data_IF_092394933710
#
_entry.id   IF_092394933710
#
_cell.length_a   1.000
_cell.length_b   1.000
_cell.length_c   1.000
_cell.angle_alpha   90.00
_cell.angle_beta   90.00
_cell.angle_gamma   90.00
#
_symmetry.space_group_name_H-M   'P 1'
#
loop_
_entity.id
_entity.type
_entity.pdbx_description
1 polymer ?
#
# COMPACT_ATOMS: atom_id res chain seq x y z
N UNK A 1 27.24 -32.61 11.27
CA UNK A 1 28.16 -33.54 11.89
C UNK A 1 28.12 -32.76 13.17
N UNK A 2 27.82 -33.70 13.91
CA UNK A 2 27.22 -33.59 14.88
C UNK A 2 28.48 -34.04 16.46
N UNK A 3 29.14 -33.34 16.71
CA UNK A 3 30.47 -33.49 17.43
C UNK A 3 30.21 -33.17 19.19
N UNK A 4 29.26 -34.67 19.63
CA UNK A 4 29.06 -35.05 20.97
C UNK A 4 30.78 -35.76 21.74
N UNK A 5 31.07 -34.95 22.34
CA UNK A 5 32.11 -35.24 22.95
C UNK A 5 31.84 -35.69 24.61
N UNK A 6 32.52 -37.51 24.11
CA UNK A 6 31.78 -38.19 25.61
C UNK A 6 33.34 -37.76 25.96
N UNK A 7 33.34 -38.08 27.62
CA UNK A 7 34.33 -38.46 28.58
C UNK A 7 34.43 -39.47 28.97
N UNK A 8 35.57 -39.82 29.84
CA UNK A 8 35.95 -41.28 29.65
C UNK A 8 35.74 -41.77 31.35
N UNK A 9 35.70 -43.10 31.79
CA UNK A 9 35.15 -43.16 33.05
C UNK A 9 36.81 -43.66 33.97
N UNK A 10 36.37 -43.48 35.21
CA UNK A 10 37.52 -43.25 35.97
C UNK A 10 37.51 -44.28 37.21
N UNK A 11 38.15 -44.98 36.94
CA UNK A 11 38.85 -46.06 37.68
C UNK A 11 38.79 -46.24 38.72
N UNK A 12 38.74 -47.23 39.88
CA UNK A 12 38.48 -48.12 41.10
C UNK A 12 40.48 -47.78 41.48
N UNK A 13 40.06 -47.36 42.88
CA UNK A 13 41.24 -47.75 43.77
C UNK A 13 40.41 -48.37 44.82
N UNK A 14 40.93 -49.24 45.73
CA UNK A 14 40.20 -50.01 46.57
C UNK A 14 40.79 -49.34 48.13
N UNK A 15 39.99 -49.52 49.11
CA UNK A 15 39.79 -49.09 50.79
C UNK A 15 39.25 -50.82 51.07
N UNK A 16 40.11 -51.03 51.47
CA UNK A 16 40.14 -52.54 52.19
C UNK A 16 39.20 -52.50 53.52
N UNK A 17 38.43 -53.62 53.51
CA UNK A 17 37.49 -54.18 54.54
C UNK A 17 38.16 -54.65 55.43
N UNK A 18 37.72 -53.97 56.57
CA UNK A 18 38.25 -54.33 58.10
C UNK A 18 36.30 -54.69 58.71
N UNK A 19 36.94 -56.13 58.90
CA UNK A 19 35.48 -56.53 59.56
C UNK A 19 35.01 -56.17 61.07
N UNK A 20 34.16 -55.59 61.24
CA UNK A 20 34.20 -55.55 62.67
C UNK A 20 32.56 -55.50 63.04
N UNK A 21 31.95 -56.90 63.23
CA UNK A 21 30.66 -57.09 63.49
C UNK A 21 30.34 -56.96 65.12
N UNK A 22 30.15 -55.68 65.39
CA UNK A 22 29.20 -55.16 66.63
C UNK A 22 27.47 -55.35 66.12
N UNK A 23 27.40 -56.22 66.90
CA UNK A 23 25.84 -56.06 66.98
C UNK A 23 25.37 -55.09 68.16
N UNK A 24 24.11 -53.98 67.45
CA UNK A 24 23.06 -53.38 68.34
C UNK A 24 22.33 -53.27 67.56
N UNK A 25 21.18 -54.03 68.46
CA UNK A 25 19.60 -54.33 68.12
C UNK A 25 19.02 -52.66 68.03
N UNK A 26 17.44 -53.03 67.68
CA UNK A 26 16.89 -51.78 66.87
C UNK A 26 16.33 -50.81 68.00
N UNK A 27 17.06 -49.88 68.18
CA UNK A 27 16.72 -49.07 69.49
C UNK A 27 15.46 -48.45 68.55
N UNK A 28 14.25 -47.94 68.96
CA UNK A 28 13.64 -47.53 68.16
C UNK A 28 14.27 -45.69 68.41
N UNK A 29 14.24 -45.12 67.17
CA UNK A 29 14.94 -43.28 67.32
C UNK A 29 14.28 -42.64 68.36
N UNK A 30 15.00 -42.34 69.09
CA UNK A 30 14.20 -41.26 70.28
C UNK A 30 13.03 -39.96 69.50
N UNK A 31 12.33 -39.68 69.86
CA UNK A 31 11.02 -38.76 69.66
C UNK A 31 12.63 -37.64 68.90
N UNK A 32 13.04 -37.06 69.31
CA UNK A 32 13.89 -36.17 69.00
C UNK A 32 14.67 -36.48 67.73
N UNK A 33 15.24 -37.36 67.40
CA UNK A 33 16.03 -38.30 66.10
C UNK A 33 15.17 -38.36 65.06
N UNK A 34 13.91 -38.77 65.66
CA UNK A 34 12.76 -38.54 64.67
C UNK A 34 12.51 -37.28 63.85
N UNK A 35 12.39 -36.35 65.10
CA UNK A 35 12.07 -34.69 64.47
C UNK A 35 13.10 -34.42 63.54
N UNK A 36 14.89 -34.78 64.00
CA UNK A 36 15.92 -33.85 63.17
C UNK A 36 15.86 -34.53 61.94
N UNK A 37 15.87 -35.43 61.74
CA UNK A 37 16.00 -36.89 60.23
C UNK A 37 14.35 -36.10 59.32
N UNK A 38 12.76 -35.91 59.79
CA UNK A 38 12.09 -35.19 59.32
C UNK A 38 12.30 -33.31 58.62
N UNK A 39 13.15 -32.84 60.06
CA UNK A 39 13.43 -31.36 59.72
C UNK A 39 14.03 -31.43 58.42
N UNK A 40 15.53 -32.62 58.03
CA UNK A 40 16.72 -32.57 57.52
C UNK A 40 15.55 -32.55 55.36
N UNK A 41 14.73 -33.78 55.77
CA UNK A 41 13.99 -33.74 54.41
C UNK A 41 13.17 -32.71 53.84
N UNK A 42 12.76 -31.65 54.99
CA UNK A 42 11.86 -30.85 54.64
C UNK A 42 12.53 -29.85 54.49
N UNK A 43 13.73 -29.43 54.79
CA UNK A 43 15.02 -28.54 54.65
C UNK A 43 15.23 -28.59 53.20
N UNK A 44 15.62 -30.42 52.54
CA UNK A 44 15.97 -30.61 51.49
C UNK A 44 15.09 -30.51 50.41
N UNK A 45 13.82 -30.35 50.28
CA UNK A 45 12.60 -30.13 49.38
C UNK A 45 11.96 -28.78 49.46
N UNK A 46 12.69 -28.00 50.20
CA UNK A 46 12.21 -26.17 49.93
C UNK A 46 13.03 -25.62 49.02
N UNK A 47 11.70 -24.43 48.79
CA UNK A 47 12.20 -23.66 47.48
C UNK A 47 13.54 -22.85 47.80
N UNK A 48 13.86 -22.53 46.98
CA UNK A 48 15.23 -21.92 47.11
C UNK A 48 14.35 -20.14 46.95
N UNK A 49 15.52 -18.77 48.30
CA UNK A 49 14.63 -17.86 48.80
C UNK A 49 14.40 -16.95 47.16
N UNK A 50 15.01 -17.49 46.01
CA UNK A 50 14.70 -16.48 44.68
C UNK A 50 13.80 -17.11 44.12
N UNK A 51 13.26 -18.68 44.13
CA UNK A 51 12.26 -19.22 43.34
C UNK A 51 10.88 -18.26 44.53
N UNK A 52 11.04 -18.65 45.67
CA UNK A 52 9.70 -17.93 46.96
C UNK A 52 9.87 -16.17 46.30
N UNK A 53 10.68 -15.80 45.64
CA UNK A 53 11.12 -14.20 45.22
C UNK A 53 10.21 -13.81 43.82
N UNK A 54 10.30 -15.00 42.88
CA UNK A 54 9.82 -14.53 41.46
C UNK A 54 8.07 -15.29 41.92
N UNK A 55 7.85 -16.01 42.61
CA UNK A 55 6.31 -16.40 42.69
C UNK A 55 5.45 -14.99 43.50
N UNK A 56 6.29 -14.42 43.88
CA UNK A 56 5.78 -12.69 45.03
C UNK A 56 5.66 -13.46 46.44
N UNK A 57 5.86 -14.33 47.07
CA UNK A 57 5.69 -14.87 48.35
C UNK A 57 6.85 -14.19 49.13
N UNK A 58 7.59 -13.90 48.97
CA UNK A 58 8.99 -13.41 49.73
C UNK A 58 9.25 -12.01 49.27
N UNK A 59 8.96 -10.74 49.67
CA UNK A 59 9.20 -9.51 49.24
C UNK A 59 10.71 -9.26 49.36
N UNK A 60 11.39 -8.74 48.44
CA UNK A 60 13.05 -8.37 49.17
C UNK A 60 13.95 -9.11 48.69
N UNK A 61 14.83 -9.24 47.93
CA UNK A 61 15.90 -9.83 47.80
C UNK A 61 16.99 -10.09 49.00
N UNK A 62 16.82 -10.87 49.86
CA UNK A 62 17.69 -11.13 51.11
C UNK A 62 19.21 -11.72 50.25
N UNK A 63 19.98 -11.22 49.97
CA UNK A 63 21.41 -11.45 49.24
C UNK A 63 21.84 -12.11 50.47
N UNK A 64 22.16 -13.59 50.37
CA UNK A 64 23.16 -14.38 51.12
C UNK A 64 24.73 -13.55 51.77
N UNK A 65 24.72 -13.14 52.71
CA UNK A 65 26.12 -12.42 52.98
C UNK A 65 26.79 -13.61 53.58
N UNK A 66 27.84 -13.66 52.80
CA UNK A 66 28.91 -14.57 53.37
C UNK A 66 29.73 -13.93 54.61
N UNK A 67 29.45 -14.88 55.61
CA UNK A 67 29.55 -14.87 57.28
C UNK A 67 30.90 -13.43 57.01
N UNK A 68 31.12 -12.40 57.59
CA UNK A 68 31.88 -11.26 57.92
C UNK A 68 33.26 -11.90 58.43
N UNK A 69 34.18 -12.40 58.05
CA UNK A 69 35.98 -12.11 58.34
C UNK A 69 36.21 -12.04 57.76
N UNK A 70 36.92 -10.23 57.05
CA UNK A 70 37.88 -9.58 56.51
C UNK A 70 37.82 -8.22 56.07
N UNK A 71 37.72 -7.47 56.53
CA UNK A 71 38.45 -5.82 56.00
C UNK A 71 38.75 -5.77 54.81
N UNK A 72 37.66 -5.27 54.00
CA UNK A 72 38.29 -4.64 52.68
C UNK A 72 37.35 -3.37 52.08
N UNK A 73 38.23 -2.00 52.20
CA UNK A 73 38.02 -1.49 51.30
C UNK A 73 36.84 -1.14 50.39
N UNK A 74 36.01 0.08 50.87
CA UNK A 74 34.95 0.81 49.68
C UNK A 74 35.19 1.03 48.49
N UNK A 75 34.60 0.48 47.47
CA UNK A 75 34.62 0.88 46.19
C UNK A 75 33.29 1.40 46.02
N UNK A 76 32.87 2.84 45.86
CA UNK A 76 31.98 4.06 45.91
C UNK A 76 31.17 3.41 44.39
N UNK A 77 31.07 2.76 43.69
CA UNK A 77 29.89 2.46 42.37
C UNK A 77 29.61 0.84 42.22
N UNK A 78 28.85 0.76 43.43
CA UNK A 78 27.72 -0.31 42.71
C UNK A 78 26.44 0.27 43.96
N UNK A 79 25.49 0.49 42.97
CA UNK A 79 24.42 0.28 44.10
C UNK A 79 23.85 -1.12 45.09
N UNK A 80 24.54 -1.01 46.14
CA UNK A 80 24.47 -1.73 47.53
C UNK A 80 22.66 -1.95 47.24
N UNK A 81 22.38 -2.56 46.71
CA UNK A 81 20.49 -3.24 47.47
C UNK A 81 20.99 -3.26 48.81
N UNK A 82 21.01 -2.40 49.53
CA UNK A 82 20.65 -2.56 50.78
C UNK A 82 19.92 -3.33 51.60
N UNK A 83 19.98 -4.08 52.51
CA UNK A 83 19.14 -5.15 53.37
C UNK A 83 17.89 -3.84 53.86
N UNK A 84 16.79 -3.68 53.43
CA UNK A 84 15.38 -2.49 53.48
C UNK A 84 15.34 -3.71 54.64
N UNK A 85 15.05 -2.67 55.84
CA UNK A 85 14.18 -3.25 56.72
C UNK A 85 13.12 -3.74 56.97
N UNK A 86 11.66 -4.49 57.16
CA UNK A 86 10.53 -4.45 56.51
C UNK A 86 9.81 -3.47 56.65
N UNK A 87 10.13 -2.03 57.06
CA UNK A 87 9.61 -0.68 57.24
C UNK A 87 9.88 -0.23 56.14
N UNK A 88 11.06 -0.18 55.24
CA UNK A 88 12.06 0.69 54.46
C UNK A 88 11.32 -0.11 52.84
N UNK A 89 11.10 -1.50 52.95
CA UNK A 89 10.76 -2.14 52.31
C UNK A 89 9.61 -1.98 51.81
N UNK A 90 8.52 -2.22 52.94
CA UNK A 90 7.00 -1.28 52.84
C UNK A 90 7.10 0.57 52.10
N UNK A 91 8.37 0.73 52.21
CA UNK A 91 8.19 2.06 51.75
C UNK A 91 9.03 2.26 50.54
N UNK A 92 9.59 1.26 50.38
CA UNK A 92 9.97 1.07 48.96
C UNK A 92 8.98 0.73 47.67
N UNK A 93 8.53 -0.53 48.31
CA UNK A 93 6.74 -0.98 47.59
C UNK A 93 6.14 0.25 46.85
N UNK A 94 5.59 0.90 48.22
CA UNK A 94 4.69 1.97 47.82
C UNK A 94 5.77 3.80 47.22
N UNK A 95 6.93 3.68 47.06
CA UNK A 95 7.26 4.54 46.14
C UNK A 95 7.25 4.01 44.57
N UNK A 96 6.94 2.91 44.28
CA UNK A 96 7.33 1.95 43.57
C UNK A 96 6.05 2.24 42.56
N UNK A 97 5.07 1.77 43.75
CA UNK A 97 3.40 2.27 43.22
C UNK A 97 3.25 3.60 42.97
N UNK A 98 3.50 4.34 43.89
CA UNK A 98 3.41 6.46 43.22
C UNK A 98 4.08 6.39 42.16
N UNK A 99 5.28 6.13 41.91
CA UNK A 99 5.95 6.04 40.67
C UNK A 99 5.00 5.89 39.23
N UNK A 100 4.81 4.37 39.61
CA UNK A 100 3.95 3.36 38.68
C UNK A 100 2.81 4.35 38.43
N UNK A 101 1.81 4.61 39.26
CA UNK A 101 0.28 5.49 39.32
C UNK A 101 0.81 7.11 38.62
N UNK A 102 2.03 7.76 39.03
CA UNK A 102 2.26 8.75 37.95
C UNK A 102 2.32 8.23 36.50
N UNK A 103 3.50 7.64 36.02
CA UNK A 103 3.90 7.16 34.90
C UNK A 103 2.07 6.94 34.03
N UNK A 104 1.16 5.88 34.67
CA UNK A 104 0.32 5.60 34.38
C UNK A 104 -1.18 6.78 34.05
N UNK A 105 -0.77 7.93 34.94
CA UNK A 105 -1.71 8.91 35.07
C UNK A 105 -1.54 9.94 33.79
N UNK A 106 -0.17 9.88 33.54
CA UNK A 106 0.36 10.40 32.35
C UNK A 106 0.57 10.07 31.41
N UNK A 107 0.41 9.41 31.25
CA UNK A 107 -0.48 7.93 29.59
C UNK A 107 -1.64 8.22 29.53
N UNK A 108 -2.26 8.23 30.49
CA UNK A 108 -3.95 8.38 30.20
C UNK A 108 -4.40 9.80 30.06
N UNK A 109 -3.63 10.60 30.65
CA UNK A 109 -3.71 12.16 30.18
C UNK A 109 -3.41 12.51 28.35
N UNK A 110 -2.39 11.40 28.29
CA UNK A 110 -2.10 11.61 26.51
C UNK A 110 -3.04 10.99 25.46
N UNK A 111 -3.29 10.02 26.29
CA UNK A 111 -4.51 9.06 25.31
C UNK A 111 -4.83 9.73 24.04
N UNK A 112 -4.36 9.09 23.15
CA UNK A 112 -5.52 9.53 21.74
C UNK A 112 -7.15 9.40 21.82
N UNK A 113 -7.50 9.86 21.84
CA UNK A 113 -9.12 9.29 21.15
C UNK A 113 -9.03 8.46 20.55
N UNK A 114 -10.86 7.45 20.87
CA UNK A 114 -11.26 6.34 20.15
C UNK A 114 -10.89 7.09 18.42
N UNK A 115 -11.57 7.63 18.30
CA UNK A 115 -11.91 8.53 16.97
C UNK A 115 -10.37 9.13 16.20
N UNK A 116 -9.76 9.39 16.81
CA UNK A 116 -8.23 9.85 16.52
C UNK A 116 -7.54 8.69 16.04
N UNK A 117 -7.59 7.81 16.66
CA UNK A 117 -7.23 6.04 16.41
C UNK A 117 -7.82 5.35 15.34
N UNK A 118 -8.71 5.70 14.48
CA UNK A 118 -9.37 5.37 13.86
C UNK A 118 -8.86 5.90 12.56
N UNK A 119 -9.01 7.48 12.68
CA UNK A 119 -8.62 8.20 11.97
C UNK A 119 -7.14 8.02 11.13
N UNK A 120 -6.44 7.47 12.24
CA UNK A 120 -4.72 6.90 12.04
C UNK A 120 -4.86 5.52 10.99
N UNK A 121 -6.12 5.28 10.77
CA UNK A 121 -6.21 3.73 10.77
C UNK A 121 -5.99 2.48 11.73
N UNK A 122 -5.24 2.94 12.85
CA UNK A 122 -5.06 2.46 14.30
C UNK A 122 -6.26 1.06 14.58
N UNK A 123 -7.48 1.84 14.71
CA UNK A 123 -8.55 1.00 14.93
C UNK A 123 -9.22 0.87 13.73
N UNK A 124 -10.45 -0.25 13.79
CA UNK A 124 -10.98 -0.42 12.47
C UNK A 124 -12.53 0.51 12.91
N UNK A 125 -13.21 1.00 11.49
CA UNK A 125 -13.98 1.81 11.76
C UNK A 125 -15.45 1.09 11.90
N UNK A 126 -16.03 1.14 13.08
CA UNK A 126 -17.36 0.15 12.92
C UNK A 126 -18.84 1.15 13.04
N UNK A 127 -19.73 0.51 12.21
CA UNK A 127 -20.98 1.39 11.62
C UNK A 127 -21.52 1.71 12.70
N UNK A 128 -21.05 1.56 14.05
CA UNK A 128 -22.00 2.32 14.96
C UNK A 128 -20.59 3.23 15.60
N UNK A 129 -20.22 3.73 14.68
CA UNK A 129 -19.09 5.12 15.65
C UNK A 129 -19.53 6.20 14.64
N UNK A 130 -20.46 6.82 15.64
CA UNK A 130 -21.22 8.58 14.95
C UNK A 130 -19.86 9.50 15.60
N UNK A 131 -19.76 10.11 14.37
CA UNK A 131 -19.20 11.43 14.70
C UNK A 131 -19.91 12.32 15.78
N UNK A 132 -19.43 12.49 17.38
CA UNK A 132 -20.35 13.07 17.78
C UNK A 132 -20.42 14.94 17.19
N UNK A 133 -21.72 14.83 17.05
CA UNK A 133 -22.11 16.67 16.56
C UNK A 133 -22.02 16.77 15.37
N UNK A 134 -21.64 15.55 13.83
CA UNK A 134 -22.51 16.48 12.71
C UNK A 134 -23.06 15.21 11.97
N UNK A 135 -23.33 14.41 12.71
CA UNK A 135 -24.22 13.12 11.81
C UNK A 135 -23.49 12.66 10.88
N UNK A 136 -22.19 12.92 10.45
CA UNK A 136 -21.76 12.34 8.89
C UNK A 136 -21.20 10.62 9.59
N UNK A 137 -21.75 9.85 9.15
CA UNK A 137 -21.22 8.40 9.65
C UNK A 137 -20.04 8.57 9.13
N UNK A 138 -18.91 7.93 10.27
CA UNK A 138 -17.71 7.71 9.51
C UNK A 138 -17.71 6.52 8.85
N UNK A 139 -18.50 6.11 8.30
CA UNK A 139 -18.56 5.06 7.42
C UNK A 139 -17.82 5.80 6.03
N UNK A 140 -16.88 5.60 5.72
CA UNK A 140 -16.15 5.39 4.58
C UNK A 140 -16.22 3.48 5.23
N UNK A 141 -17.37 2.89 5.02
CA UNK A 141 -17.58 1.27 4.44
C UNK A 141 -17.07 1.32 3.31
N UNK A 142 -15.81 1.54 2.48
CA UNK A 142 -15.14 1.17 1.78
C UNK A 142 -15.51 0.02 1.60
N UNK A 143 -16.81 -0.43 0.71
CA UNK A 143 -17.17 -1.80 0.25
C UNK A 143 -16.34 -2.46 -0.28
N UNK A 144 -15.17 -3.28 0.04
CA UNK A 144 -13.97 -2.98 -1.07
C UNK A 144 -14.20 -3.67 -2.19
N UNK A 145 -15.48 -4.64 -2.30
CA UNK A 145 -16.10 -5.62 -3.35
C UNK A 145 -16.65 -4.71 -4.02
N UNK A 146 -17.58 -3.65 -3.79
CA UNK A 146 -18.21 -2.22 -4.45
C UNK A 146 -16.85 -1.38 -5.40
N UNK A 147 -15.57 -0.99 -4.24
CA UNK A 147 -14.95 -0.29 -4.92
C UNK A 147 -13.27 -1.42 -5.89
N UNK A 148 -13.64 -2.42 -5.99
CA UNK A 148 -12.93 -3.67 -6.89
C UNK A 148 -13.90 -3.72 -8.25
N UNK A 149 -15.17 -3.63 -7.66
CA UNK A 149 -15.82 -4.51 -9.10
C UNK A 149 -15.90 -2.66 -9.89
N UNK A 150 -16.12 -1.29 -9.35
CA UNK A 150 -16.25 -0.53 -10.04
C UNK A 150 -14.85 0.06 -10.58
N UNK A 151 -13.06 -0.37 -10.03
CA UNK A 151 -11.96 -0.45 -10.45
C UNK A 151 -12.52 -1.13 -11.59
N UNK A 152 -12.71 -2.72 -11.40
CA UNK A 152 -12.76 -3.37 -12.65
C UNK A 152 -13.62 -3.22 -14.03
N UNK A 153 -14.65 -2.26 -13.88
CA UNK A 153 -15.24 -1.68 -15.03
C UNK A 153 -14.41 -0.32 -15.84
N UNK A 154 -13.98 0.10 -14.74
CA UNK A 154 -13.01 1.40 -15.38
C UNK A 154 -11.81 0.59 -16.26
N UNK A 155 -11.01 -0.31 -15.83
CA UNK A 155 -10.15 -1.14 -16.21
C UNK A 155 -10.57 -1.80 -17.47
N UNK A 156 -11.69 -2.19 -18.09
CA UNK A 156 -12.15 -2.94 -18.80
C UNK A 156 -12.47 -1.83 -20.32
N UNK A 157 -12.74 -0.37 -19.55
CA UNK A 157 -13.33 0.50 -20.35
C UNK A 157 -11.99 1.83 -20.47
N UNK A 158 -10.55 0.88 -20.31
CA UNK A 158 -9.77 2.44 -20.11
C UNK A 158 -9.05 2.57 -21.55
N UNK A 159 -9.33 3.85 -21.61
CA UNK A 159 -8.71 4.12 -23.19
C UNK A 159 -7.30 4.08 -23.73
N UNK A 160 -7.17 3.70 -24.95
CA UNK A 160 -5.88 4.01 -25.07
C UNK A 160 -4.56 5.22 -25.22
N UNK A 161 -3.70 4.71 -25.26
CA UNK A 161 -2.90 5.99 -25.29
C UNK A 161 -3.06 6.96 -27.03
N UNK A 162 -3.22 6.19 -27.71
CA UNK A 162 -3.75 7.00 -29.16
C UNK A 162 -5.03 8.08 -29.03
N UNK A 163 -6.00 7.13 -28.63
CA UNK A 163 -7.14 7.73 -28.16
C UNK A 163 -6.98 9.12 -27.09
N UNK A 164 -6.31 9.23 -26.33
CA UNK A 164 -5.96 10.17 -25.38
C UNK A 164 -5.23 11.29 -26.39
N UNK A 165 -4.42 10.69 -27.13
CA UNK A 165 -4.01 12.07 -27.88
C UNK A 165 -4.34 12.27 -28.73
N UNK A 166 -5.53 11.50 -29.33
CA UNK A 166 -6.17 12.58 -30.83
C UNK A 166 -7.69 13.39 -29.82
N UNK A 167 -7.71 12.79 -28.45
CA UNK A 167 -8.54 13.74 -27.88
C UNK A 167 -7.87 15.13 -27.24
N UNK A 168 -6.48 15.56 -27.50
CA UNK A 168 -5.55 16.21 -26.99
C UNK A 168 -5.34 16.52 -25.38
N UNK A 169 -5.67 15.41 -25.29
CA UNK A 169 -5.52 14.89 -23.27
C UNK A 169 -3.97 14.82 -23.32
N UNK A 170 -3.39 13.71 -24.21
CA UNK A 170 -2.06 13.58 -23.84
C UNK A 170 -1.17 14.40 -25.12
N UNK A 171 -1.01 15.65 -25.20
CA UNK A 171 -0.22 16.64 -25.93
C UNK A 171 1.09 15.91 -26.77
N UNK A 172 2.02 15.02 -26.07
CA UNK A 172 3.38 14.31 -26.57
C UNK A 172 2.94 13.11 -27.54
N UNK A 173 3.72 13.61 -28.24
CA UNK A 173 3.00 12.25 -29.50
C UNK A 173 4.76 11.81 -29.65
N UNK A 174 5.93 11.66 -28.84
CA UNK A 174 7.00 11.23 -28.51
C UNK A 174 7.22 10.55 -27.36
N UNK A 175 7.76 9.46 -26.76
CA UNK A 175 8.26 8.28 -25.80
C UNK A 175 9.01 9.33 -24.97
N UNK A 176 9.03 10.74 -24.60
CA UNK A 176 9.44 11.44 -24.13
C UNK A 176 8.89 11.58 -22.10
N UNK A 177 9.81 11.53 -21.52
CA UNK A 177 10.18 11.77 -20.32
C UNK A 177 8.63 13.07 -19.94
N UNK A 178 7.42 12.63 -19.04
CA UNK A 178 6.64 13.35 -18.55
C UNK A 178 7.09 14.77 -18.02
N UNK A 179 7.88 14.26 -16.89
CA UNK A 179 9.22 15.69 -16.92
C UNK A 179 9.61 16.84 -17.40
N UNK A 180 9.77 16.64 -18.75
CA UNK A 180 10.56 17.28 -19.92
C UNK A 180 9.22 17.95 -20.99
N UNK A 181 7.99 16.95 -21.17
CA UNK A 181 6.84 17.06 -21.94
C UNK A 181 6.68 18.58 -21.39
N UNK A 182 6.25 19.26 -20.94
CA UNK A 182 5.57 20.45 -20.03
C UNK A 182 6.70 21.68 -20.74
N UNK A 183 7.97 21.36 -20.66
CA UNK A 183 9.29 22.22 -21.27
C UNK A 183 9.16 22.63 -22.95
N UNK A 184 9.37 21.33 -23.05
CA UNK A 184 9.29 21.31 -24.62
C UNK A 184 7.80 22.01 -25.37
N UNK A 185 6.54 21.78 -24.91
CA UNK A 185 5.56 21.79 -25.45
C UNK A 185 5.43 23.54 -25.21
N UNK A 186 5.74 24.12 -24.63
CA UNK A 186 6.06 25.91 -24.05
C UNK A 186 7.43 26.27 -25.12
N UNK A 187 8.70 25.49 -25.36
CA UNK A 187 9.43 25.87 -26.15
C UNK A 187 9.06 25.74 -27.95
N UNK A 188 8.59 24.58 -28.24
CA UNK A 188 7.33 24.61 -29.56
C UNK A 188 6.42 25.65 -29.64
N UNK A 189 5.57 26.21 -28.38
CA UNK A 189 4.56 27.24 -28.83
C UNK A 189 5.27 28.30 -29.05
N UNK A 190 6.58 28.65 -28.36
CA UNK A 190 7.69 29.96 -28.38
C UNK A 190 8.42 30.21 -29.95
N UNK A 191 8.59 29.16 -30.63
CA UNK A 191 9.05 28.67 -31.51
C UNK A 191 8.12 28.82 -32.99
N UNK A 192 6.73 28.25 -32.69
CA UNK A 192 5.82 28.58 -33.50
C UNK A 192 4.99 30.26 -33.57
N UNK A 193 5.20 30.56 -32.16
CA UNK A 193 4.83 31.84 -32.37
C UNK A 193 5.77 33.27 -32.65
N UNK A 194 6.94 32.63 -32.66
CA UNK A 194 8.43 33.91 -32.91
C UNK A 194 8.14 33.50 -34.58
N UNK A 195 7.68 32.61 -35.38
CA UNK A 195 7.66 31.65 -36.67
C UNK A 195 6.73 32.77 -37.05
N UNK A 196 5.90 32.88 -36.92
CA UNK A 196 3.95 32.70 -36.94
C UNK A 196 3.97 34.54 -36.97
N UNK A 197 4.75 35.61 -36.54
CA UNK A 197 5.50 36.89 -36.16
C UNK A 197 6.23 37.21 -37.41
N UNK A 198 7.24 36.54 -37.49
CA UNK A 198 7.97 36.63 -38.50
C UNK A 198 7.19 36.92 -39.72
N UNK A 199 6.28 35.63 -40.09
CA UNK A 199 5.09 35.64 -41.34
C UNK A 199 4.63 36.26 -41.45
N UNK A 200 3.86 37.54 -40.35
CA UNK A 200 2.97 38.72 -40.31
C UNK A 200 3.71 39.84 -40.65
N UNK A 201 5.06 39.95 -39.88
CA UNK A 201 6.14 40.64 -40.33
C UNK A 201 6.24 41.55 -41.63
N UNK A 202 6.12 39.78 -42.63
CA UNK A 202 6.74 39.85 -43.82
C UNK A 202 5.55 39.39 -44.82
N UNK A 203 4.29 39.77 -44.43
CA UNK A 203 3.19 40.02 -44.83
C UNK A 203 2.93 40.90 -45.94
N UNK A 204 2.77 40.72 -47.42
CA UNK A 204 2.66 41.38 -48.47
C UNK A 204 1.49 42.75 -48.41
N UNK A 205 2.09 43.62 -48.66
CA UNK A 205 1.34 44.70 -48.87
C UNK A 205 -0.65 44.35 -50.00
N UNK A 206 -1.21 45.14 -50.35
CA UNK A 206 -2.36 44.66 -50.74
C UNK A 206 -2.06 44.97 -52.33
N UNK A 207 -0.70 45.85 -52.87
CA UNK A 207 -0.58 46.44 -54.12
C UNK A 207 -0.09 44.89 -54.70
N UNK A 208 0.92 44.56 -53.26
CA UNK A 208 2.10 43.39 -54.27
C UNK A 208 0.67 41.75 -53.99
N UNK A 209 -0.27 42.13 -53.56
CA UNK A 209 -1.06 41.19 -53.33
C UNK A 209 -2.27 41.12 -54.65
N UNK A 210 -2.25 42.28 -55.23
CA UNK A 210 -3.04 42.11 -56.71
C UNK A 210 -2.76 41.98 -57.63
N UNK A 211 -0.87 41.18 -58.03
CA UNK A 211 -0.48 40.61 -58.78
C UNK A 211 -1.18 39.22 -58.97
N UNK A 212 -1.12 38.80 -57.65
CA UNK A 212 -1.78 36.89 -57.37
C UNK A 212 -3.09 36.77 -57.51
N UNK A 213 -4.40 37.79 -57.09
CA UNK A 213 -5.58 37.72 -56.87
C UNK A 213 -5.83 39.33 -57.65
N UNK A 214 -6.41 37.91 -59.07
CA UNK A 214 -7.12 39.11 -60.38
C UNK A 214 -8.11 39.20 -59.97
N UNK A 215 -8.62 40.78 -59.53
CA UNK A 215 -10.18 40.76 -59.64
C UNK A 215 -10.62 41.56 -61.26
N UNK A 216 -11.84 40.88 -61.85
CA UNK A 216 -12.01 41.19 -63.31
C UNK A 216 -13.05 42.42 -62.75
N UNK A 217 -12.60 43.78 -63.12
CA UNK A 217 -13.17 44.64 -62.99
C UNK A 217 -15.02 45.03 -63.26
N UNK A 218 -15.03 43.98 -64.69
CA UNK A 218 -16.18 43.46 -65.49
C UNK A 218 -16.44 42.34 -64.79
N UNK A 219 -17.34 41.97 -63.73
CA UNK A 219 -18.80 40.73 -64.17
C UNK A 219 -18.96 40.39 -65.00
N UNK A 220 -18.86 39.94 -66.49
CA UNK A 220 -19.72 39.44 -67.31
C UNK A 220 -21.35 38.67 -66.06
N UNK A 221 -22.15 39.34 -66.07
CA UNK A 221 -23.61 38.85 -65.79
C UNK A 221 -24.19 38.72 -66.87
N UNK A 222 -23.53 37.13 -67.72
CA UNK A 222 -24.36 36.67 -68.46
C UNK A 222 -26.05 36.70 -67.76
N UNK A 223 -27.61 36.82 -68.92
CA UNK A 223 -28.82 36.54 -68.45
C UNK A 223 -28.45 35.01 -68.63
N UNK A 224 -28.36 34.43 -67.08
CA UNK A 224 -28.42 32.66 -67.19
C UNK A 224 -30.51 32.92 -67.33
N UNK A 225 -30.72 32.28 -68.32
CA UNK A 225 -31.77 32.17 -68.42
C UNK A 225 -33.09 32.25 -67.67
N UNK A 226 -34.10 32.65 -67.34
CA UNK A 226 -35.09 33.23 -66.62
C UNK A 226 -35.08 31.86 -65.71
N UNK A 227 -36.33 31.43 -64.84
CA UNK A 227 -36.46 30.44 -64.64
C UNK A 227 -37.62 29.86 -65.32
N UNK A 228 -38.61 30.98 -66.26
CA UNK A 228 -39.40 30.17 -67.49
C UNK A 228 -38.58 30.21 -68.71
N UNK A 229 -37.53 30.34 -68.67
CA UNK A 229 -36.44 29.82 -70.06
C UNK A 229 -36.10 28.88 -69.83
N UNK A 230 -35.45 28.12 -68.73
CA UNK A 230 -35.15 26.72 -68.32
C UNK A 230 -36.40 25.68 -68.31
N UNK A 231 -36.13 25.03 -69.73
CA UNK A 231 -37.10 24.20 -69.71
C UNK A 231 -36.57 22.88 -69.32
N UNK A 232 -37.32 22.83 -67.67
CA UNK A 232 -37.15 21.65 -66.88
C UNK A 232 -38.03 20.51 -67.42
N UNK A 233 -38.86 20.77 -68.62
CA UNK A 233 -39.72 19.50 -68.70
C UNK A 233 -38.20 18.26 -69.21
N UNK A 234 -38.77 17.04 -69.01
CA UNK A 234 -37.90 16.11 -68.76
C UNK A 234 -37.59 16.22 -70.83
N UNK A 235 -36.68 16.46 -71.76
CA UNK A 235 -36.29 16.06 -72.73
C UNK A 235 -36.97 14.92 -73.58
N UNK A 236 -37.36 15.42 -74.36
CA UNK A 236 -38.60 14.48 -74.94
C UNK A 236 -37.54 13.05 -75.95
N UNK A 237 -36.46 13.59 -76.11
CA UNK A 237 -35.12 12.39 -76.07
C UNK A 237 -34.91 12.00 -74.97
N UNK A 238 -34.97 11.97 -73.64
CA UNK A 238 -34.18 11.42 -72.86
C UNK A 238 -34.54 10.01 -72.96
N UNK A 239 -33.11 9.55 -72.45
CA UNK A 239 -32.99 7.83 -73.32
C UNK A 239 -34.08 6.93 -71.66
N UNK A 240 -34.33 7.45 -71.63
CA UNK A 240 -35.75 6.42 -70.82
C UNK A 240 -36.89 6.24 -71.69
N UNK A 241 -37.39 7.20 -72.38
CA UNK A 241 -38.35 6.92 -73.37
C UNK A 241 -37.45 6.04 -74.74
N UNK A 242 -36.55 6.49 -74.95
CA UNK A 242 -36.31 5.25 -76.08
C UNK A 242 -35.37 4.02 -75.58
N UNK A 243 -35.63 3.57 -74.53
CA UNK A 243 -35.04 2.60 -73.50
C UNK A 243 -36.26 1.45 -73.41
N UNK A 244 -35.80 0.15 -74.91
CA UNK A 244 -36.68 -0.99 -75.19
C UNK A 244 -36.72 -1.65 -73.61
N UNK A 245 -37.39 -2.61 -73.50
CA UNK A 245 -37.59 -3.86 -72.25
C UNK A 245 -36.03 -4.55 -72.94
N UNK A 246 -35.54 -4.44 -73.85
CA UNK A 246 -34.50 -5.53 -74.43
C UNK A 246 -33.19 -4.74 -73.87
N UNK A 247 -33.07 -3.27 -74.11
CA UNK A 247 -32.23 -2.55 -74.02
C UNK A 247 -32.18 -2.80 -71.86
N UNK A 248 -33.21 -2.76 -71.43
CA UNK A 248 -33.39 -2.84 -69.86
C UNK A 248 -32.40 -3.85 -69.89
N UNK A 249 -32.52 -5.16 -70.02
CA UNK A 249 -32.08 -6.09 -69.56
C UNK A 249 -30.26 -6.03 -69.69
N UNK A 250 -30.14 -5.94 -70.87
CA UNK A 250 -28.52 -5.93 -71.17
C UNK A 250 -28.15 -4.82 -70.06
N UNK A 251 -28.81 -3.47 -70.07
CA UNK A 251 -28.35 -2.52 -68.95
C UNK A 251 -28.09 -3.40 -67.67
N UNK A 252 -29.23 -4.53 -67.55
CA UNK A 252 -29.16 -4.75 -66.03
C UNK A 252 -27.91 -5.58 -66.10
N UNK A 253 -27.98 -6.55 -66.75
CA UNK A 253 -26.77 -7.47 -67.08
C UNK A 253 -25.32 -7.24 -67.18
N UNK A 254 -25.43 -6.45 -67.58
CA UNK A 254 -24.07 -5.47 -68.43
C UNK A 254 -23.57 -5.10 -66.23
N UNK A 255 -24.48 -4.38 -66.14
CA UNK A 255 -24.08 -3.25 -64.86
C UNK A 255 -23.59 -4.43 -63.84
N UNK A 256 -24.79 -5.62 -63.34
CA UNK A 256 -24.45 -6.63 -62.26
C UNK A 256 -22.56 -7.28 -62.91
N UNK A 257 -22.73 -7.44 -64.28
CA UNK A 257 -21.54 -8.14 -64.45
C UNK A 257 -20.56 -7.29 -63.66
N UNK A 258 -20.45 -5.59 -64.52
CA UNK A 258 -19.42 -4.77 -63.98
C UNK A 258 -19.16 -4.76 -62.33
N UNK A 259 -20.42 -4.92 -61.73
CA UNK A 259 -20.15 -4.89 -59.85
C UNK A 259 -19.71 -5.78 -59.39
N UNK A 260 -19.81 -7.20 -60.25
CA UNK A 260 -19.34 -8.41 -59.48
C UNK A 260 -17.66 -8.89 -59.92
N UNK A 261 -16.89 -8.29 -61.18
CA UNK A 261 -15.98 -8.69 -61.75
C UNK A 261 -14.98 -7.52 -61.54
N UNK A 262 -15.45 -6.49 -62.22
CA UNK A 262 -14.32 -5.10 -61.98
C UNK A 262 -14.75 -3.62 -60.82
N UNK A 263 -15.48 -3.62 -60.27
CA UNK A 263 -15.64 -2.75 -58.99
C UNK A 263 -14.88 -3.57 -57.89
N UNK A 264 -13.77 -2.76 -57.45
CA UNK A 264 -12.74 -3.06 -56.17
C UNK A 264 -13.92 -2.94 -54.83
N UNK A 265 -14.17 -3.69 -54.26
CA UNK A 265 -14.30 -3.98 -53.23
C UNK A 265 -13.47 -3.85 -52.30
N UNK A 266 -13.72 -3.15 -51.03
CA UNK A 266 -12.85 -3.71 -49.91
C UNK A 266 -13.10 -4.81 -48.88
N UNK A 267 -11.52 -5.33 -48.87
CA UNK A 267 -11.62 -6.86 -48.18
C UNK A 267 -12.67 -7.16 -47.24
N UNK A 268 -13.16 -5.93 -46.35
CA UNK A 268 -13.79 -5.98 -45.28
C UNK A 268 -15.47 -6.41 -45.63
N UNK A 269 -15.99 -6.08 -46.78
CA UNK A 269 -17.20 -6.33 -46.95
C UNK A 269 -17.40 -7.33 -48.04
N UNK A 270 -16.65 -8.71 -48.19
CA UNK A 270 -16.86 -9.84 -48.50
C UNK A 270 -17.25 -10.95 -47.62
N UNK A 271 -17.68 -10.28 -46.33
CA UNK A 271 -18.52 -11.18 -45.21
C UNK A 271 -19.62 -11.23 -45.30
#
# INVERSE_FOLDING_TARGET
MDLVVQLPPQSNMEKSTSQTSLSSSPQTPSKFSKMVTELGKKIGRRAEVSELAQKNILKGSIKKYPCIMKNKLINKNKPEEELASPSIAQAKADLEKARTQDILNRRISNRSSKVDLKLRNILRVDSNDTLDQSGVSLEKNINFDKKAKQLKSCLRQRPEKSELQDMNIIRTNENLDPSIAAAQMQLQKRQLEHTLEAKLRDRPNLDEVSTIINFSEVVEVLPTFRKSEYNRKPDTNATFKKLTPQMKVMIREELNNFKKSEMPVHEESNY
#
